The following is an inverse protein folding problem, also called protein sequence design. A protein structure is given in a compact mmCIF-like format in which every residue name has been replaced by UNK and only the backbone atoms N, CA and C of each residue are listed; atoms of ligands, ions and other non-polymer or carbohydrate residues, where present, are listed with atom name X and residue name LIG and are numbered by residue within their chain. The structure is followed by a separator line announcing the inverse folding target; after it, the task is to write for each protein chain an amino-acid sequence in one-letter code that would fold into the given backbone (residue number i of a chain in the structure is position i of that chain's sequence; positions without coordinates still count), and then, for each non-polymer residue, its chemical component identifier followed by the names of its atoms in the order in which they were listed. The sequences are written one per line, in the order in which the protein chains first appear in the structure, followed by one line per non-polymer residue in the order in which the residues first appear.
data_IF_688727177278
#
_entry.id   IF_688727177278
#
_cell.length_a   1.000
_cell.length_b   1.000
_cell.length_c   1.000
_cell.angle_alpha   90.00
_cell.angle_beta   90.00
_cell.angle_gamma   90.00
#
_symmetry.space_group_name_H-M   'P 1'
#
loop_
_entity.id
_entity.type
_entity.pdbx_description
1 polymer ?
#
# COMPACT_ATOMS: atom_id res chain seq x y z
N UNK A 1 43.74 12.43 -20.33
CA UNK A 1 42.38 13.27 -21.10
C UNK A 1 40.89 12.33 -20.70
N UNK A 2 41.20 11.11 -21.55
CA UNK A 2 40.18 9.88 -21.67
C UNK A 2 39.65 9.80 -20.56
N UNK A 3 40.37 9.20 -19.52
CA UNK A 3 39.71 8.20 -18.56
C UNK A 3 39.06 9.64 -17.07
N UNK A 4 39.47 10.92 -17.74
CA UNK A 4 39.09 11.95 -16.76
C UNK A 4 37.37 12.12 -17.25
N UNK A 5 37.45 12.41 -18.14
CA UNK A 5 35.78 12.65 -18.72
C UNK A 5 34.45 11.36 -18.90
N UNK A 6 35.29 10.34 -18.37
CA UNK A 6 34.85 8.97 -18.01
C UNK A 6 34.28 8.75 -16.18
N UNK A 7 35.23 9.12 -15.63
CA UNK A 7 34.73 9.06 -14.28
C UNK A 7 34.34 10.46 -13.88
N UNK A 8 34.11 11.42 -14.55
CA UNK A 8 33.27 12.31 -14.44
C UNK A 8 32.03 11.93 -14.67
N UNK A 9 31.61 11.75 -15.86
CA UNK A 9 30.51 11.20 -16.14
C UNK A 9 30.09 9.88 -15.06
N UNK A 10 30.92 9.38 -14.72
CA UNK A 10 29.81 8.01 -13.31
C UNK A 10 29.71 9.11 -12.61
N UNK A 11 30.44 9.86 -12.21
CA UNK A 11 29.88 10.43 -10.71
C UNK A 11 28.89 11.13 -11.38
N UNK A 12 28.35 11.89 -12.31
CA UNK A 12 26.87 12.90 -12.72
C UNK A 12 25.53 11.74 -12.77
N UNK A 13 25.80 10.63 -12.66
CA UNK A 13 24.91 9.54 -13.34
C UNK A 13 23.82 9.15 -12.07
N UNK A 14 24.11 9.44 -11.09
CA UNK A 14 23.11 8.95 -9.68
C UNK A 14 22.17 10.46 -9.49
N UNK A 15 22.49 11.62 -10.44
CA UNK A 15 22.06 12.71 -10.55
C UNK A 15 20.47 12.88 -11.37
N UNK A 16 20.42 11.83 -12.34
CA UNK A 16 19.46 11.87 -13.31
C UNK A 16 18.61 10.48 -12.64
N UNK A 17 19.16 9.33 -11.83
CA UNK A 17 18.23 8.56 -11.21
C UNK A 17 17.58 9.31 -10.31
N UNK A 18 16.52 9.70 -10.57
CA UNK A 18 15.55 9.93 -9.53
C UNK A 18 15.09 9.75 -8.67
N UNK A 19 14.83 9.97 -7.34
CA UNK A 19 14.78 9.02 -6.08
C UNK A 19 14.29 8.34 -5.84
N UNK A 20 13.93 6.93 -5.79
CA UNK A 20 12.48 5.86 -5.37
C UNK A 20 11.88 6.72 -4.75
N UNK A 21 11.11 7.30 -5.05
CA UNK A 21 10.30 8.10 -4.29
C UNK A 21 8.81 6.81 -3.90
N UNK A 22 9.40 5.98 -2.59
CA UNK A 22 8.16 5.43 -2.11
C UNK A 22 7.09 6.74 -2.21
N UNK A 23 5.70 6.13 -2.90
CA UNK A 23 4.79 7.14 -2.61
C UNK A 23 4.30 7.81 -1.37
N UNK A 24 4.37 8.70 -0.86
CA UNK A 24 4.34 9.05 0.64
C UNK A 24 3.23 8.89 1.12
N UNK A 25 3.17 8.62 2.29
CA UNK A 25 1.48 8.46 3.17
C UNK A 25 1.30 9.86 2.98
N UNK A 26 1.54 10.52 2.19
CA UNK A 26 1.22 12.33 2.44
C UNK A 26 0.32 12.36 2.12
N UNK A 27 -0.96 12.13 3.27
CA UNK A 27 -1.82 12.66 3.13
C UNK A 27 -2.16 14.54 2.26
N UNK A 28 -2.65 14.97 0.87
CA UNK A 28 -3.38 15.41 0.38
C UNK A 28 -3.63 16.84 1.41
N UNK A 29 -3.55 17.81 1.31
CA UNK A 29 -3.96 18.65 2.16
C UNK A 29 -5.37 18.74 1.70
N UNK A 30 -6.28 18.38 1.07
CA UNK A 30 -7.81 18.07 0.79
C UNK A 30 -8.08 16.84 0.89
N UNK A 31 -7.26 15.50 1.58
CA UNK A 31 -7.46 13.92 1.14
C UNK A 31 -7.33 13.50 2.16
N UNK A 32 -7.28 14.12 3.45
CA UNK A 32 -7.24 13.06 4.53
C UNK A 32 -7.91 14.15 5.35
N UNK A 33 -9.25 13.39 6.34
CA UNK A 33 -9.76 14.20 7.25
C UNK A 33 -9.63 13.02 8.39
N UNK A 34 -8.64 13.65 9.58
CA UNK A 34 -8.63 12.98 10.81
C UNK A 34 -10.13 13.12 11.34
N UNK A 35 -10.39 11.35 10.78
CA UNK A 35 -11.74 11.45 11.76
C UNK A 35 -10.94 11.07 13.49
N UNK A 36 -11.35 11.82 13.95
CA UNK A 36 -10.93 11.55 15.53
C UNK A 36 -12.29 10.40 16.18
N UNK A 37 -11.54 9.78 17.20
CA UNK A 37 -12.77 8.74 17.39
C UNK A 37 -14.45 9.11 17.22
N UNK A 38 -14.42 9.75 17.71
CA UNK A 38 -16.36 10.65 17.89
C UNK A 38 -16.49 10.98 16.66
N UNK A 39 -15.64 11.62 16.07
CA UNK A 39 -16.31 12.06 14.52
C UNK A 39 -16.62 10.56 13.47
N UNK A 40 -15.43 9.54 13.60
CA UNK A 40 -15.26 8.09 13.28
C UNK A 40 -16.66 7.35 13.74
N UNK A 41 -17.40 7.31 15.39
CA UNK A 41 -17.97 6.71 15.36
C UNK A 41 -19.13 7.50 15.22
N UNK A 42 -19.71 8.65 14.70
CA UNK A 42 -20.83 9.11 14.21
C UNK A 42 -21.07 8.69 12.78
N UNK A 43 -19.95 9.01 12.33
CA UNK A 43 -20.09 8.46 10.72
C UNK A 43 -20.25 6.80 10.36
N UNK A 44 -19.63 6.25 11.10
CA UNK A 44 -20.25 4.46 11.47
C UNK A 44 -21.02 4.11 11.84
N UNK A 45 -21.79 5.42 12.53
CA UNK A 45 -23.45 5.01 13.27
C UNK A 45 -24.28 5.30 11.74
N UNK A 46 -24.23 5.96 10.90
CA UNK A 46 -25.14 5.69 9.91
C UNK A 46 -25.29 4.38 9.02
N UNK A 47 -26.49 3.72 8.80
CA UNK A 47 -26.02 1.81 7.91
C UNK A 47 -25.80 2.51 6.60
N UNK A 48 -24.27 1.72 6.24
CA UNK A 48 -23.93 1.88 5.08
C UNK A 48 -22.87 2.95 4.60
N UNK A 49 -22.47 3.75 5.90
CA UNK A 49 -21.46 5.10 6.01
C UNK A 49 -20.12 4.50 5.16
N UNK A 50 -19.95 3.05 5.53
CA UNK A 50 -18.72 2.91 4.90
C UNK A 50 -18.88 1.09 4.45
N UNK A 51 -20.00 1.20 3.09
CA UNK A 51 -20.13 0.49 2.18
C UNK A 51 -18.98 0.21 1.10
N UNK A 52 -17.77 -0.84 1.33
CA UNK A 52 -16.94 -1.01 0.82
C UNK A 52 -17.64 -1.16 -0.76
N UNK A 53 -18.28 -2.25 -0.80
CA UNK A 53 -18.63 -3.03 -2.18
C UNK A 53 -19.74 -1.56 -3.12
N UNK A 54 -20.22 -0.72 -2.45
CA UNK A 54 -20.84 0.51 -3.15
C UNK A 54 -19.89 1.02 -3.61
N UNK A 55 -18.63 1.56 -2.82
CA UNK A 55 -17.40 2.25 -2.88
C UNK A 55 -16.77 1.62 -4.58
N UNK A 56 -16.74 0.25 -3.76
CA UNK A 56 -15.93 -0.50 -5.40
C UNK A 56 -16.66 -0.66 -6.35
N UNK A 57 -17.80 -0.21 -6.48
CA UNK A 57 -18.85 0.12 -8.17
C UNK A 57 -18.91 1.39 -8.38
N UNK A 58 -18.59 2.71 -7.76
CA UNK A 58 -18.30 3.90 -8.20
C UNK A 58 -17.14 4.33 -8.37
N UNK A 59 -16.07 3.82 -7.82
CA UNK A 59 -14.53 4.18 -8.25
C UNK A 59 -13.95 2.89 -9.02
N UNK A 60 -13.04 3.55 -10.23
CA UNK A 60 -12.24 2.71 -11.21
C UNK A 60 -11.15 2.36 -9.90
N UNK A 61 -10.65 2.97 -9.41
CA UNK A 61 -9.60 2.61 -8.59
C UNK A 61 -10.07 2.34 -7.42
N UNK A 62 -9.68 1.48 -5.94
CA UNK A 62 -9.89 1.20 -5.02
C UNK A 62 -8.67 0.64 -4.03
N UNK A 63 -8.45 1.16 -2.83
CA UNK A 63 -7.54 0.40 -2.14
C UNK A 63 -8.35 0.31 -0.37
N UNK A 64 -8.24 -0.81 0.04
CA UNK A 64 -8.47 -0.95 1.41
C UNK A 64 -7.67 -1.93 1.99
N UNK A 65 -6.89 -1.27 2.78
CA UNK A 65 -5.87 -1.16 3.62
C UNK A 65 -6.33 -1.36 5.35
N UNK A 66 -6.37 -2.63 6.09
CA UNK A 66 -6.52 -2.49 7.40
C UNK A 66 -5.94 -3.39 8.35
N UNK A 67 -5.23 -2.93 9.29
CA UNK A 67 -3.70 -3.25 10.28
C UNK A 67 -4.73 -3.67 11.79
N UNK A 68 -4.58 -5.22 12.13
CA UNK A 68 -4.71 -4.98 13.26
C UNK A 68 -3.96 -5.34 14.35
N UNK A 69 -3.69 -4.90 14.98
CA UNK A 69 -2.49 -5.30 15.74
C UNK A 69 -3.51 -5.83 17.90
N UNK A 70 -2.31 -6.38 18.31
CA UNK A 70 -2.88 -7.45 19.24
C UNK A 70 -1.64 -7.45 20.03
N UNK A 71 -1.64 -7.36 21.13
CA UNK A 71 -0.88 -7.40 22.42
C UNK A 71 -1.75 -7.78 23.66
N UNK A 72 -1.24 -8.66 23.93
CA UNK A 72 -1.36 -9.71 25.57
C UNK A 72 0.00 -10.06 25.79
N UNK A 73 0.20 -9.34 27.08
CA UNK A 73 1.43 -9.98 28.18
C UNK A 73 2.49 -10.33 27.53
N UNK A 74 2.78 -9.69 26.65
CA UNK A 74 4.13 -9.64 25.96
C UNK A 74 4.03 -10.52 24.50
N UNK A 75 3.16 -11.25 24.09
CA UNK A 75 2.97 -11.64 23.06
C UNK A 75 2.20 -10.51 21.52
N UNK A 76 3.22 -10.41 21.48
CA UNK A 76 2.70 -9.62 19.39
C UNK A 76 2.47 -10.01 19.13
N UNK A 77 0.92 -9.91 18.00
CA UNK A 77 0.66 -10.23 16.55
C UNK A 77 -0.13 -9.21 15.92
N UNK A 78 0.39 -8.87 14.44
CA UNK A 78 0.09 -7.87 13.79
C UNK A 78 -0.40 -8.33 12.50
N UNK A 79 -1.30 -7.99 11.67
CA UNK A 79 -2.48 -8.42 10.40
C UNK A 79 -2.54 -7.23 9.87
N UNK A 80 -1.54 -7.38 8.27
CA UNK A 80 -2.14 -5.92 8.01
C UNK A 80 -3.08 -6.85 6.41
N UNK A 81 -4.42 -5.97 6.26
CA UNK A 81 -4.65 -6.45 5.14
C UNK A 81 -4.78 -5.15 3.97
N UNK A 82 -4.08 -5.90 2.39
CA UNK A 82 -4.80 -4.45 1.56
C UNK A 82 -5.71 -5.28 0.18
N UNK A 83 -6.49 -4.69 0.04
CA UNK A 83 -7.30 -5.12 -0.85
C UNK A 83 -7.52 -3.96 -1.72
N UNK A 84 -7.24 -4.63 -3.15
CA UNK A 84 -7.30 -3.22 -3.84
C UNK A 84 -7.81 -3.48 -5.44
N UNK A 85 -8.06 -2.99 -6.32
CA UNK A 85 -8.85 -3.01 -7.64
C UNK A 85 -8.63 -1.83 -8.38
N UNK A 86 -8.05 -1.98 -9.34
CA UNK A 86 -7.74 -1.03 -10.73
C UNK A 86 -8.63 -1.18 -12.08
N UNK A 87 -9.72 -0.54 -12.41
CA UNK A 87 -10.49 -1.50 -13.39
C UNK A 87 -9.81 -1.10 -14.98
N UNK A 88 -9.16 0.57 -14.85
CA UNK A 88 -8.18 0.86 -15.89
C UNK A 88 -6.93 -0.20 -16.59
N UNK A 89 -6.25 -0.76 -15.46
CA UNK A 89 -5.32 -1.77 -15.60
C UNK A 89 -5.70 -3.05 -15.50
N UNK A 90 -7.30 -3.27 -15.20
CA UNK A 90 -8.07 -4.79 -15.30
C UNK A 90 -6.90 -5.16 -13.75
N UNK A 91 -6.78 -5.22 -12.95
CA UNK A 91 -5.77 -5.64 -12.16
C UNK A 91 -6.95 -5.50 -10.76
N UNK A 92 -6.66 -6.85 -9.78
CA UNK A 92 -7.52 -6.86 -8.39
C UNK A 92 -6.46 -8.01 -7.62
N UNK A 93 -6.35 -7.20 -6.52
CA UNK A 93 -5.17 -7.71 -5.54
C UNK A 93 -6.03 -8.18 -4.36
N UNK A 94 -5.55 -9.39 -3.44
CA UNK A 94 -5.96 -9.41 -2.19
C UNK A 94 -4.31 -9.92 -1.47
N UNK A 95 -3.55 -8.91 -0.57
CA UNK A 95 -2.56 -9.34 0.20
C UNK A 95 -2.47 -9.24 1.54
N UNK A 96 -1.69 -10.07 1.84
CA UNK A 96 -1.87 -10.06 3.93
C UNK A 96 -0.65 -10.18 4.05
N UNK A 97 0.02 -9.45 5.34
CA UNK A 97 1.45 -10.29 6.03
C UNK A 97 0.48 -10.03 7.72
N UNK A 98 0.86 -10.98 7.93
CA UNK A 98 1.03 -11.44 9.42
C UNK A 98 1.78 -11.75 10.40
N UNK A 99 2.26 -11.14 11.27
CA UNK A 99 3.61 -10.90 11.90
C UNK A 99 3.55 -10.99 13.56
N UNK A 100 4.08 -12.15 14.06
CA UNK A 100 4.04 -13.55 15.08
C UNK A 100 5.64 -12.64 16.04
N UNK A 101 5.87 -11.98 16.79
CA UNK A 101 6.89 -11.78 17.23
C UNK A 101 8.18 -11.40 16.32
N UNK A 102 9.17 -12.26 15.65
CA UNK A 102 9.80 -12.03 14.90
C UNK A 102 9.83 -12.60 13.47
N UNK A 103 8.87 -13.27 13.37
CA UNK A 103 8.31 -13.77 11.88
C UNK A 103 7.20 -13.32 11.70
N UNK A 104 7.27 -13.41 10.33
CA UNK A 104 6.37 -12.60 9.33
C UNK A 104 5.83 -14.28 8.54
N UNK A 105 4.64 -14.06 7.68
CA UNK A 105 3.70 -14.43 6.76
C UNK A 105 3.44 -13.92 5.92
N UNK A 106 3.87 -13.75 4.80
CA UNK A 106 3.53 -12.66 3.45
C UNK A 106 2.37 -13.24 2.38
N UNK A 107 1.62 -13.25 1.97
CA UNK A 107 0.71 -13.66 0.62
C UNK A 107 -0.13 -12.84 0.28
N UNK A 108 0.12 -12.99 -1.40
CA UNK A 108 -0.78 -12.20 -2.20
C UNK A 108 -1.06 -12.89 -3.16
N UNK A 109 -2.41 -12.52 -3.86
CA UNK A 109 -3.44 -12.86 -5.27
C UNK A 109 -3.32 -11.60 -5.57
N UNK A 110 -3.08 -11.91 -7.32
CA UNK A 110 -2.95 -10.61 -7.73
C UNK A 110 -3.61 -11.17 -9.41
N UNK A 111 -5.28 -10.80 -9.50
CA UNK A 111 -5.58 -11.36 -10.71
C UNK A 111 -5.87 -9.84 -11.96
N UNK A 112 -5.37 -10.49 -13.31
CA UNK A 112 -5.67 -9.40 -14.06
C UNK A 112 -4.37 -9.57 -15.15
N UNK A 113 -4.40 -8.54 -16.72
CA UNK A 113 -3.42 -8.99 -17.31
C UNK A 113 -2.20 -7.54 -17.35
N UNK A 114 -1.79 -8.08 -16.58
CA UNK A 114 -0.21 -7.31 -17.17
C UNK A 114 1.11 -8.21 -16.83
N UNK A 115 0.87 -8.87 -17.45
CA UNK A 115 2.25 -10.15 -17.18
C UNK A 115 2.44 -10.73 -15.99
N UNK A 116 2.13 -12.51 -16.52
CA UNK A 116 2.98 -13.04 -15.26
C UNK A 116 4.34 -12.96 -15.28
N UNK A 117 4.91 -11.89 -15.12
CA UNK A 117 6.51 -12.19 -14.56
C UNK A 117 6.90 -10.69 -13.41
N UNK A 118 6.23 -10.96 -12.37
CA UNK A 118 7.43 -10.82 -10.79
C UNK A 118 6.90 -11.03 -9.81
N UNK A 119 6.73 -12.56 -9.31
CA UNK A 119 7.84 -12.93 -8.87
C UNK A 119 8.25 -12.84 -6.87
N UNK A 120 7.33 -13.64 -6.18
CA UNK A 120 7.89 -13.90 -4.93
C UNK A 120 9.37 -14.05 -4.95
N UNK A 121 10.02 -12.72 -4.55
CA UNK A 121 11.68 -13.34 -3.93
C UNK A 121 11.80 -12.56 -2.39
N UNK A 122 11.93 -13.19 -1.80
CA UNK A 122 12.66 -13.32 -0.57
C UNK A 122 12.01 -12.41 0.53
#
# INVERSE_FOLDING_TARGET
MRGVALTAFLLLCPLLAGCLSVPGDDCPEDGCFPLDSPALSEFLSTPGAFDVLAYAQEHERLRVETSTTYDNQGQFAEIHWNVAKDDVAQLRSIAMRFTVGTSSLDSEVIEGAANHQHQGRR
#
